data_IF_595760588695
#
_entry.id   IF_595760588695
#
_cell.length_a   1.000
_cell.length_b   1.000
_cell.length_c   1.000
_cell.angle_alpha   90.00
_cell.angle_beta   90.00
_cell.angle_gamma   90.00
#
_symmetry.space_group_name_H-M   'P 1'
#
loop_
_entity.id
_entity.type
_entity.pdbx_description
1 polymer ?
#
# COMPACT_ATOMS: atom_id res chain seq x y z
N UNK A 1 41.16 8.88 18.63
CA UNK A 1 40.79 9.55 17.53
C UNK A 1 39.43 9.56 17.49
N UNK A 2 38.47 11.00 17.36
CA UNK A 2 36.75 11.27 17.02
C UNK A 2 36.65 10.59 15.43
N UNK A 3 36.03 9.67 15.48
CA UNK A 3 35.46 9.53 13.94
C UNK A 3 34.90 10.78 13.71
N UNK A 4 35.43 11.44 12.50
CA UNK A 4 34.67 12.85 11.40
C UNK A 4 34.27 12.00 10.11
N UNK A 5 33.38 12.30 10.24
CA UNK A 5 32.53 11.53 8.72
C UNK A 5 31.07 11.77 8.78
N UNK A 6 30.52 11.82 7.61
CA UNK A 6 29.08 11.98 6.92
C UNK A 6 28.80 10.44 6.71
N UNK A 7 27.91 9.72 7.53
CA UNK A 7 27.32 7.93 7.18
C UNK A 7 26.12 8.52 6.27
N UNK A 8 26.09 8.02 5.08
CA UNK A 8 24.99 8.00 4.22
C UNK A 8 24.09 6.59 4.62
N UNK A 9 22.91 6.58 5.20
CA UNK A 9 21.78 5.64 5.33
C UNK A 9 21.12 5.10 4.08
N UNK A 10 21.15 3.91 4.57
CA UNK A 10 19.82 3.63 2.73
C UNK A 10 18.57 4.20 3.44
N UNK A 11 17.86 3.77 2.35
CA UNK A 11 16.07 4.99 2.64
C UNK A 11 15.39 4.22 3.32
N UNK A 12 14.09 4.44 3.68
CA UNK A 12 13.02 3.70 4.64
C UNK A 12 12.72 3.00 3.71
N UNK A 13 12.53 1.17 3.64
CA UNK A 13 11.64 0.29 2.84
C UNK A 13 10.47 0.70 3.30
N UNK A 14 9.52 0.82 4.31
CA UNK A 14 7.88 1.21 4.26
C UNK A 14 7.88 2.19 4.22
N UNK A 15 8.43 3.46 4.07
CA UNK A 15 8.39 4.68 3.66
C UNK A 15 8.00 4.58 2.19
N UNK A 16 9.28 3.73 1.64
CA UNK A 16 9.75 3.35 0.03
C UNK A 16 8.54 2.51 -0.52
N UNK A 17 7.93 1.64 0.17
CA UNK A 17 6.99 0.88 -0.61
C UNK A 17 5.23 2.11 -0.30
N UNK A 18 5.11 2.68 0.49
CA UNK A 18 3.80 3.81 0.33
C UNK A 18 4.14 4.88 -0.57
N UNK A 19 5.12 5.46 -0.38
CA UNK A 19 5.69 6.83 -1.41
C UNK A 19 5.22 6.65 -2.60
N UNK A 20 5.61 4.59 -3.72
CA UNK A 20 6.07 4.12 -4.48
C UNK A 20 3.92 4.35 -4.90
N UNK A 21 3.17 3.19 -3.66
CA UNK A 21 2.02 2.93 -3.94
C UNK A 21 0.87 4.06 -4.18
N UNK A 22 1.25 5.29 -2.89
CA UNK A 22 0.15 6.29 -3.22
C UNK A 22 0.75 7.26 -4.03
N UNK A 23 1.34 7.54 -4.74
CA UNK A 23 1.67 8.20 -5.73
C UNK A 23 1.07 7.59 -7.28
N UNK A 24 0.92 6.08 -7.16
CA UNK A 24 0.59 5.26 -8.20
C UNK A 24 -0.87 5.24 -7.97
N UNK A 25 -1.34 5.42 -7.37
CA UNK A 25 -3.15 5.83 -6.37
C UNK A 25 -3.43 7.15 -6.63
N UNK A 26 -2.61 8.17 -6.51
CA UNK A 26 -2.82 10.10 -6.37
C UNK A 26 -3.19 9.65 -7.80
N UNK A 27 -4.42 11.12 -8.09
CA UNK A 27 -4.35 11.71 -8.96
C UNK A 27 -3.52 12.56 -9.52
N UNK A 28 -3.00 12.48 -10.44
CA UNK A 28 -1.58 13.72 -11.37
C UNK A 28 -0.45 12.89 -11.00
N UNK A 29 0.59 14.13 -11.33
CA UNK A 29 2.07 13.23 -11.20
C UNK A 29 3.32 13.82 -9.88
N UNK A 30 3.38 12.55 -9.35
CA UNK A 30 4.26 12.92 -7.93
C UNK A 30 5.61 12.24 -8.46
N UNK A 31 6.67 13.50 -8.34
CA UNK A 31 8.03 13.34 -8.25
C UNK A 31 8.41 12.35 -7.32
N UNK A 32 9.43 11.04 -6.85
CA UNK A 32 9.69 10.70 -5.69
C UNK A 32 11.27 10.82 -6.13
N UNK A 33 12.00 10.81 -5.20
CA UNK A 33 13.49 11.06 -4.34
C UNK A 33 13.85 9.96 -3.84
N UNK A 34 14.65 8.88 -3.62
CA UNK A 34 15.44 8.63 -3.06
C UNK A 34 14.46 7.02 -2.52
N UNK A 35 14.16 6.79 -3.47
CA UNK A 35 13.11 5.64 -3.11
C UNK A 35 14.34 3.77 -3.15
N UNK A 36 14.07 3.47 -2.36
CA UNK A 36 14.90 2.73 -1.85
C UNK A 36 14.48 1.27 -3.08
N UNK A 37 16.19 1.23 -4.00
CA UNK A 37 15.94 -0.11 -4.82
C UNK A 37 16.21 -1.28 -4.12
N UNK A 38 15.06 -1.64 -3.71
CA UNK A 38 14.81 -3.43 -3.27
C UNK A 38 14.26 -4.21 -3.77
N UNK A 39 14.27 -5.53 -4.11
CA UNK A 39 13.31 -6.38 -4.48
C UNK A 39 12.02 -6.28 -4.36
N UNK A 40 11.40 -5.98 -2.35
CA UNK A 40 10.37 -5.47 -2.71
C UNK A 40 9.85 -4.33 -2.86
N UNK A 41 10.20 -3.28 -2.97
CA UNK A 41 9.92 -2.13 -3.58
C UNK A 41 9.63 -2.07 -4.69
N UNK A 42 10.49 -2.92 -5.68
CA UNK A 42 10.53 -3.35 -6.77
C UNK A 42 9.19 -3.88 -7.37
N UNK A 43 8.71 -4.97 -6.60
CA UNK A 43 7.35 -5.88 -6.73
C UNK A 43 6.59 -4.66 -6.14
N UNK A 44 6.39 -3.84 -5.41
CA UNK A 44 5.11 -2.79 -5.51
C UNK A 44 5.71 -1.65 -6.88
N UNK A 45 6.72 -1.02 -7.56
CA UNK A 45 6.68 -1.00 -8.70
C UNK A 45 5.64 -1.43 -9.98
N UNK A 46 6.14 -2.69 -9.58
CA UNK A 46 5.29 -3.74 -10.62
C UNK A 46 3.92 -3.90 -10.58
N UNK A 47 3.78 -3.91 -9.36
CA UNK A 47 2.29 -3.78 -8.69
C UNK A 47 1.25 -2.38 -9.53
N UNK A 48 2.02 -1.66 -9.07
CA UNK A 48 1.14 -0.26 -9.55
C UNK A 48 1.29 0.21 -11.38
N UNK A 49 2.56 -0.22 -11.36
CA UNK A 49 2.09 -0.40 -13.50
C UNK A 49 1.31 -1.16 -13.59
N UNK A 50 0.98 -2.97 -13.26
CA UNK A 50 0.06 -3.37 -13.70
C UNK A 50 -1.37 -3.20 -12.92
N UNK A 51 -1.68 -2.21 -12.29
CA UNK A 51 -3.00 -0.95 -11.87
C UNK A 51 -3.26 -0.47 -12.57
N UNK A 52 -1.89 0.29 -13.61
CA UNK A 52 -2.11 1.21 -14.72
C UNK A 52 -1.95 2.22 -14.43
N UNK A 53 -0.67 2.43 -13.50
CA UNK A 53 0.17 3.81 -13.47
C UNK A 53 1.26 3.60 -14.17
N UNK A 54 1.62 5.01 -14.70
CA UNK A 54 2.87 5.22 -15.29
C UNK A 54 4.27 5.71 -14.45
N UNK A 55 5.14 4.55 -14.37
CA UNK A 55 6.35 4.88 -13.47
C UNK A 55 7.41 4.97 -14.29
N UNK A 56 8.40 6.24 -14.19
CA UNK A 56 9.32 6.33 -14.52
C UNK A 56 10.63 6.91 -13.60
N UNK A 57 11.30 5.61 -12.92
CA UNK A 57 12.21 5.97 -11.76
C UNK A 57 13.41 5.22 -12.35
N UNK A 58 14.32 5.64 -12.16
CA UNK A 58 15.52 5.42 -12.35
C UNK A 58 16.35 5.97 -11.62
N UNK A 59 17.88 4.82 -11.46
CA UNK A 59 18.93 4.87 -10.55
C UNK A 59 19.49 6.06 -10.08
N UNK A 60 19.00 6.93 -9.19
CA UNK A 60 19.72 8.33 -8.86
C UNK A 60 20.69 8.28 -7.80
N UNK A 61 21.12 9.14 -7.17
CA UNK A 61 22.37 9.82 -6.37
C UNK A 61 21.81 8.89 -5.01
N UNK A 62 20.87 8.69 -4.68
CA UNK A 62 20.45 8.29 -3.12
C UNK A 62 19.30 7.43 -2.51
N UNK A 63 18.76 6.46 -4.24
CA UNK A 63 18.02 5.39 -5.03
C UNK A 63 17.44 5.43 -6.12
N UNK A 64 16.09 5.27 -6.30
CA UNK A 64 15.24 5.50 -7.60
C UNK A 64 15.07 7.04 -7.45
N UNK A 65 15.03 7.82 -8.41
CA UNK A 65 14.47 9.13 -8.26
C UNK A 65 13.62 8.62 -10.15
N UNK A 66 12.52 9.73 -9.92
CA UNK A 66 11.90 10.17 -10.92
C UNK A 66 10.23 10.38 -10.62
N UNK A 67 9.57 10.26 -12.01
CA UNK A 67 8.21 10.42 -11.82
C UNK A 67 7.37 9.13 -11.99
N UNK A 68 5.85 9.36 -11.05
CA UNK A 68 4.91 8.14 -11.37
C UNK A 68 3.47 9.25 -11.58
N UNK A 69 3.23 9.09 -12.84
CA UNK A 69 1.73 9.62 -13.26
C UNK A 69 0.88 8.04 -12.86
N UNK A 70 -0.03 8.25 -11.41
CA UNK A 70 -0.94 7.74 -10.71
C UNK A 70 -2.10 7.58 -11.29
N UNK A 71 -3.27 6.25 -11.22
CA UNK A 71 -4.22 5.99 -11.66
C UNK A 71 -4.75 7.03 -11.57
N UNK A 72 -5.58 7.76 -10.52
CA UNK A 72 -6.81 8.64 -9.88
C UNK A 72 -6.52 9.80 -10.91
N UNK A 73 -7.34 9.26 -11.96
CA UNK A 73 -7.99 10.54 -12.81
C UNK A 73 -9.03 10.89 -12.49
N UNK A 74 -9.33 12.59 -13.20
CA UNK A 74 -10.65 13.12 -12.99
C UNK A 74 -11.48 12.72 -13.46
N UNK A 75 -12.84 12.19 -12.74
CA UNK A 75 -14.13 11.59 -13.22
C UNK A 75 -14.20 10.16 -14.15
N UNK A 76 -13.08 9.41 -13.54
CA UNK A 76 -13.21 7.79 -14.40
C UNK A 76 -13.30 7.35 -13.10
N UNK A 77 -14.61 6.80 -13.27
CA UNK A 77 -15.59 5.67 -12.27
C UNK A 77 -13.95 4.45 -12.36
N UNK A 78 -14.05 3.48 -11.09
CA UNK A 78 -13.39 2.61 -10.52
C UNK A 78 -12.93 1.71 -11.99
N UNK A 79 -14.55 1.38 -12.72
CA UNK A 79 -15.01 0.84 -13.80
C UNK A 79 -14.00 0.85 -14.77
N UNK A 80 -13.35 2.33 -15.19
CA UNK A 80 -12.49 2.85 -16.01
C UNK A 80 -10.97 2.51 -16.00
N UNK A 81 -10.63 1.94 -14.77
CA UNK A 81 -9.09 1.64 -14.20
C UNK A 81 -9.03 0.21 -14.45
N UNK A 82 -10.19 -0.14 -14.84
CA UNK A 82 -9.63 -1.79 -15.29
C UNK A 82 -9.16 -1.62 -16.43
N UNK A 83 -7.89 -2.18 -16.62
CA UNK A 83 -7.15 -2.36 -18.27
C UNK A 83 -9.12 -3.43 -18.87
N UNK A 84 -9.51 -3.09 -19.83
CA UNK A 84 -10.54 -3.99 -20.73
C UNK A 84 -9.65 -5.29 -21.48
N UNK A 85 -8.70 -5.98 -20.75
CA UNK A 85 -8.33 -7.06 -20.93
C UNK A 85 -9.39 -8.19 -20.68
N UNK A 86 -10.52 -8.61 -21.45
CA UNK A 86 -11.09 -9.71 -21.49
C UNK A 86 -10.84 -10.46 -21.25
N UNK A 87 -9.76 -11.16 -20.71
CA UNK A 87 -9.08 -12.66 -19.93
C UNK A 87 -10.37 -13.15 -18.58
N UNK A 88 -11.11 -13.95 -18.87
CA UNK A 88 -11.38 -14.99 -17.57
C UNK A 88 -10.52 -15.29 -16.63
N UNK A 89 -9.26 -15.20 -16.93
CA UNK A 89 -8.40 -14.89 -15.52
C UNK A 89 -8.30 -13.86 -14.68
N UNK A 90 -8.55 -12.44 -14.55
CA UNK A 90 -8.92 -11.81 -13.78
C UNK A 90 -7.17 -11.07 -14.05
N UNK A 91 -6.77 -9.91 -12.94
CA UNK A 91 -5.30 -9.62 -13.08
C UNK A 91 -4.66 -10.10 -11.86
N UNK A 92 -3.50 -11.03 -12.74
CA UNK A 92 -2.05 -11.70 -11.39
C UNK A 92 -1.39 -10.76 -11.24
N UNK A 93 -1.06 -10.31 -9.91
CA UNK A 93 0.36 -9.49 -9.33
C UNK A 93 1.22 -10.15 -8.72
N UNK A 94 2.29 -10.28 -9.23
CA UNK A 94 3.49 -10.86 -8.23
C UNK A 94 4.01 -9.99 -7.08
N UNK A 95 3.74 -10.47 -5.94
CA UNK A 95 4.58 -9.43 -4.86
C UNK A 95 5.79 -9.99 -4.25
N UNK A 96 6.55 -11.25 -5.31
CA UNK A 96 7.70 -11.67 -4.93
C UNK A 96 8.25 -12.04 -3.52
N UNK A 97 9.29 -11.48 -3.29
CA UNK A 97 8.92 -11.74 -1.44
C UNK A 97 8.50 -10.86 -0.87
N UNK A 98 7.76 -9.88 -0.90
CA UNK A 98 7.25 -8.39 -0.40
C UNK A 98 5.91 -8.69 0.09
N UNK A 99 5.49 -9.03 1.51
CA UNK A 99 4.73 -9.03 2.42
C UNK A 99 4.17 -8.17 2.48
N UNK A 100 4.67 -6.85 2.57
CA UNK A 100 4.09 -5.21 2.51
C UNK A 100 3.56 -5.21 1.06
N UNK A 101 3.98 -5.53 0.05
CA UNK A 101 3.35 -5.55 -1.37
C UNK A 101 1.88 -6.13 -0.91
N UNK A 102 1.97 -7.41 -0.69
CA UNK A 102 0.91 -8.27 -0.83
C UNK A 102 -0.24 -7.97 0.33
N UNK A 103 0.38 -7.30 1.61
CA UNK A 103 -0.90 -6.75 2.25
C UNK A 103 -1.57 -5.88 2.26
N UNK A 104 -0.86 -4.43 1.66
CA UNK A 104 -1.41 -3.10 1.31
C UNK A 104 -2.14 -3.42 -0.25
N UNK A 105 -1.80 -3.91 -1.06
CA UNK A 105 -2.33 -4.50 -2.12
C UNK A 105 -3.76 -5.12 -2.04
N UNK A 106 -4.09 -6.02 -0.84
CA UNK A 106 -5.40 -6.02 -0.36
C UNK A 106 -6.39 -5.12 -0.02
N UNK A 107 -5.96 -4.25 0.60
CA UNK A 107 -6.88 -3.15 1.07
C UNK A 107 -6.87 -2.56 -0.21
N UNK A 108 -6.19 -2.25 -1.34
CA UNK A 108 -6.01 -1.37 -2.52
C UNK A 108 -6.96 -1.89 -2.95
N UNK A 109 -7.06 -2.97 -3.86
CA UNK A 109 -7.90 -3.72 -4.47
C UNK A 109 -9.41 -4.58 -3.99
N UNK A 110 -9.63 -4.26 -2.89
CA UNK A 110 -10.58 -4.43 -2.45
C UNK A 110 -11.46 -2.56 -2.22
N UNK A 111 -10.69 -2.33 -2.08
CA UNK A 111 -11.27 -0.90 -2.12
C UNK A 111 -12.01 -0.23 -3.08
N UNK A 112 -10.96 -0.98 -4.50
CA UNK A 112 -11.17 -0.12 -5.44
C UNK A 112 -12.63 -1.28 -6.22
N UNK A 113 -12.53 -2.61 -5.63
CA UNK A 113 -13.57 -3.94 -6.18
C UNK A 113 -12.89 -4.55 -6.83
N UNK A 114 -12.01 -4.67 -7.49
CA UNK A 114 -10.97 -5.07 -8.40
C UNK A 114 -10.88 -6.81 -7.75
N UNK A 115 -11.51 -7.89 -9.27
CA UNK A 115 -10.93 -9.08 -9.25
C UNK A 115 -9.36 -8.85 -9.75
N UNK A 116 -8.24 -9.68 -8.73
CA UNK A 116 -7.00 -9.74 -9.23
C UNK A 116 -6.92 -11.00 -7.91
N UNK A 117 -5.82 -11.12 -8.45
CA UNK A 117 -5.19 -12.58 -7.76
C UNK A 117 -3.53 -12.13 -7.27
N UNK A 118 -3.05 -11.73 -5.78
CA UNK A 118 -1.70 -11.89 -5.62
C UNK A 118 -1.35 -12.70 -5.17
N UNK A 119 0.10 -12.81 -6.29
CA UNK A 119 1.28 -14.10 -6.09
C UNK A 119 2.42 -13.82 -5.44
N UNK A 120 3.10 -14.95 -5.13
CA UNK A 120 4.43 -14.76 -4.76
C UNK A 120 5.43 -16.07 -4.41
N UNK A 121 6.61 -15.81 -4.30
CA UNK A 121 7.44 -16.70 -3.95
C UNK A 121 7.04 -17.62 -2.94
N UNK A 122 8.27 -19.17 -2.80
CA UNK A 122 7.81 -19.72 -2.09
C UNK A 122 7.56 -19.27 -0.55
N UNK A 123 8.21 -18.44 -0.14
CA UNK A 123 8.41 -17.78 1.21
C UNK A 123 7.47 -17.11 1.60
N UNK A 124 7.00 -16.12 0.65
CA UNK A 124 5.80 -15.50 0.84
C UNK A 124 4.39 -16.10 0.76
N UNK A 125 4.43 -17.28 0.09
CA UNK A 125 3.27 -17.88 0.02
C UNK A 125 3.44 -19.11 1.53
N UNK A 126 4.14 -19.29 2.15
CA UNK A 126 3.65 -19.69 3.96
C UNK A 126 3.45 -18.57 4.57
N UNK A 127 3.61 -17.45 4.85
CA UNK A 127 3.02 -16.54 5.48
C UNK A 127 1.64 -16.06 5.43
N UNK A 128 0.51 -16.44 6.65
CA UNK A 128 -0.73 -16.39 6.79
C UNK A 128 -0.40 -15.03 6.13
N UNK A 129 -2.34 -14.53 5.60
CA UNK A 129 -2.66 -13.60 5.24
C UNK A 129 -3.93 -13.62 5.87
N UNK A 130 -4.60 -14.60 6.73
CA UNK A 130 -5.83 -14.03 7.40
C UNK A 130 -6.19 -13.10 7.84
N UNK A 131 -4.87 -12.56 8.70
CA UNK A 131 -4.81 -11.45 9.73
C UNK A 131 -5.30 -9.95 8.68
N UNK A 132 -5.06 -9.98 7.55
CA UNK A 132 -5.49 -8.76 6.87
C UNK A 132 -6.91 -8.77 6.27
N UNK A 133 -7.29 -10.38 5.60
CA UNK A 133 -8.16 -10.84 4.86
C UNK A 133 -9.80 -10.18 5.94
N UNK A 134 -9.50 -11.23 7.16
CA UNK A 134 -10.81 -10.84 8.05
C UNK A 134 -10.92 -9.27 8.48
N UNK A 135 -9.93 -8.83 8.84
CA UNK A 135 -10.92 -7.23 9.15
C UNK A 135 -11.59 -6.62 7.82
N UNK A 136 -10.85 -7.20 6.67
CA UNK A 136 -11.36 -6.34 5.23
C UNK A 136 -12.93 -6.99 5.07
N UNK A 137 -13.02 -8.81 5.14
CA UNK A 137 -14.15 -9.05 4.93
C UNK A 137 -14.90 -8.41 5.67
N UNK A 138 -14.77 -7.89 7.27
CA UNK A 138 -16.02 -6.74 7.87
C UNK A 138 -16.45 -5.40 7.06
N UNK A 139 -15.30 -5.14 6.13
CA UNK A 139 -15.90 -4.28 5.39
C UNK A 139 -16.75 -3.95 4.16
N UNK A 140 -16.82 -5.68 3.94
CA UNK A 140 -17.39 -5.97 2.72
C UNK A 140 -16.51 -6.79 1.99
N UNK A 141 -15.15 -6.84 1.67
CA UNK A 141 -14.47 -7.32 0.87
C UNK A 141 -14.40 -8.88 1.00
N UNK A 142 -14.38 -9.46 -0.38
CA UNK A 142 -14.06 -10.75 -0.59
C UNK A 142 -12.89 -11.42 -0.94
N UNK A 143 -12.68 -12.87 -0.31
CA UNK A 143 -11.69 -13.39 -0.51
C UNK A 143 -11.91 -14.87 -1.38
N UNK A 144 -10.83 -15.19 -2.08
CA UNK A 144 -10.69 -16.73 -1.87
C UNK A 144 -9.03 -16.75 -1.71
N UNK A 145 -8.94 -17.72 -1.19
CA UNK A 145 -7.23 -18.60 -0.89
C UNK A 145 -7.13 -19.68 -0.49
N UNK A 146 -5.76 -19.78 -0.39
CA UNK A 146 -5.61 -21.32 -0.22
C UNK A 146 -5.09 -21.73 1.64
N UNK A 147 -5.72 -21.89 2.37
CA UNK A 147 -6.11 -21.68 3.71
C UNK A 147 -5.38 -20.69 4.28
N UNK A 148 -5.80 -19.52 3.77
CA UNK A 148 -5.46 -18.40 4.63
C UNK A 148 -3.70 -17.56 3.72
N UNK A 149 -3.53 -18.23 2.99
CA UNK A 149 -2.10 -17.83 2.10
C UNK A 149 -1.99 -17.89 0.84
N UNK A 150 -1.22 -17.12 0.32
CA UNK A 150 -1.18 -16.87 -1.22
C UNK A 150 -1.01 -18.43 -2.12
N UNK A 151 -2.02 -18.33 -3.30
CA UNK A 151 -2.35 -17.46 -4.08
C UNK A 151 -3.78 -16.67 -3.32
N UNK A 152 -4.13 -14.86 -3.28
CA UNK A 152 -4.94 -15.09 -2.37
C UNK A 152 -5.42 -14.05 -3.42
N UNK A 153 -7.01 -14.19 -4.57
CA UNK A 153 -7.79 -13.62 -5.28
C UNK A 153 -8.49 -12.81 -4.48
N UNK A 154 -8.72 -11.15 -4.59
CA UNK A 154 -10.14 -10.40 -4.16
C UNK A 154 -10.93 -10.32 -5.33
N UNK A 155 -11.77 -10.37 -4.78
CA UNK A 155 -12.84 -10.79 -5.54
C UNK A 155 -13.97 -8.93 -5.60
N UNK A 156 -14.31 -8.78 -6.72
CA UNK A 156 -15.31 -7.68 -7.42
C UNK A 156 -16.15 -7.46 -5.84
N UNK A 157 -16.64 -6.43 -5.47
CA UNK A 157 -17.60 -5.76 -4.39
C UNK A 157 -18.37 -4.92 -4.93
N UNK A 158 -19.52 -4.80 -4.15
CA UNK A 158 -20.62 -3.73 -4.77
C UNK A 158 -20.41 -2.50 -3.24
N UNK A 159 -19.18 -2.31 -3.41
CA UNK A 159 -18.69 -1.26 -2.50
C UNK A 159 -18.51 -1.53 -1.00
N UNK A 160 -17.26 -1.08 -0.35
CA UNK A 160 -17.26 -1.05 1.18
C UNK A 160 -17.85 -0.31 1.83
N UNK A 161 -18.25 -0.68 2.86
CA UNK A 161 -18.77 -0.05 4.16
C UNK A 161 -18.01 0.28 5.18
N UNK A 162 -18.35 1.18 5.97
CA UNK A 162 -17.40 1.56 7.17
C UNK A 162 -17.45 0.76 8.26
N UNK A 163 -16.41 0.74 8.96
CA UNK A 163 -16.59 -0.01 10.29
C UNK A 163 -15.40 0.37 11.15
N UNK A 164 -15.77 0.13 12.43
CA UNK A 164 -14.92 0.48 13.57
C UNK A 164 -14.16 -1.17 13.88
N UNK A 165 -13.24 -1.00 13.63
CA UNK A 165 -12.57 -2.16 13.60
C UNK A 165 -11.03 -2.68 15.13
N UNK A 166 -11.00 -3.14 15.74
CA UNK A 166 -9.91 -4.00 16.34
C UNK A 166 -9.03 -4.99 15.98
N UNK A 167 -7.86 -4.90 15.99
CA UNK A 167 -6.84 -5.68 15.44
C UNK A 167 -6.60 -6.54 16.46
N UNK A 168 -6.40 -7.58 16.95
CA UNK A 168 -5.53 -8.70 17.98
C UNK A 168 -4.67 -8.60 18.22
N UNK A 169 -3.59 -8.29 17.07
CA UNK A 169 -2.37 -7.82 16.98
C UNK A 169 -1.74 -6.64 17.08
N UNK A 170 -0.99 -5.85 16.97
CA UNK A 170 -0.29 -4.33 16.69
C UNK A 170 0.52 -4.79 15.35
N UNK A 171 -0.07 -4.43 14.07
CA UNK A 171 0.54 -4.69 12.65
C UNK A 171 0.16 -3.06 11.91
N UNK A 172 1.23 -2.55 11.88
CA UNK A 172 1.29 -1.22 10.51
C UNK A 172 0.98 -1.80 9.22
N UNK A 173 1.26 -2.79 8.98
CA UNK A 173 0.62 -3.49 7.63
C UNK A 173 -0.81 -3.50 7.57
N UNK A 174 -1.28 -4.33 8.42
CA UNK A 174 -2.77 -4.78 8.74
C UNK A 174 -3.79 -2.96 9.19
N UNK A 175 -3.17 -2.12 9.60
CA UNK A 175 -3.87 -0.67 9.82
C UNK A 175 -3.90 -0.47 8.47
N UNK A 176 -2.49 -0.38 7.77
CA UNK A 176 -2.50 0.13 6.45
C UNK A 176 -3.41 -0.15 5.54
N UNK A 177 -4.01 -1.55 5.49
CA UNK A 177 -4.42 -2.25 4.62
C UNK A 177 -6.43 -2.00 5.02
N UNK A 178 -6.76 -1.77 6.03
CA UNK A 178 -7.68 -0.82 6.84
C UNK A 178 -8.31 0.18 6.28
N UNK A 179 -6.97 1.17 6.30
CA UNK A 179 -7.24 2.78 6.05
C UNK A 179 -7.52 2.69 4.50
N UNK A 180 -6.19 1.88 3.67
CA UNK A 180 -6.62 1.98 2.58
C UNK A 180 -7.64 1.39 1.59
N UNK A 181 -8.41 0.34 2.68
CA UNK A 181 -9.91 0.20 1.80
C UNK A 181 -10.72 0.83 2.74
N UNK A 182 -10.89 1.70 3.78
CA UNK A 182 -11.74 2.42 4.59
C UNK A 182 -11.86 3.84 3.94
N UNK A 183 -11.00 4.35 2.84
CA UNK A 183 -10.73 5.76 2.09
C UNK A 183 -11.70 5.42 1.46
N UNK A 184 -12.14 3.85 0.45
CA UNK A 184 -12.78 3.77 -0.19
C UNK A 184 -14.39 3.30 -0.02
N UNK A 185 -14.61 3.03 1.42
CA UNK A 185 -15.82 2.80 1.78
C UNK A 185 -16.47 4.33 2.18
N UNK A 186 -18.26 3.85 2.30
CA UNK A 186 -18.69 4.96 2.85
C UNK A 186 -19.25 5.37 4.33
N UNK A 187 -18.30 6.51 4.64
CA UNK A 187 -18.42 7.06 6.12
C UNK A 187 -16.96 6.91 6.09
N UNK A 188 -16.91 7.11 8.15
CA UNK A 188 -15.81 6.80 8.71
C UNK A 188 -15.45 5.42 8.91
N UNK A 189 -14.15 5.00 8.50
CA UNK A 189 -13.65 3.62 9.04
C UNK A 189 -12.59 3.87 10.10
N UNK A 190 -12.33 3.18 10.96
CA UNK A 190 -11.21 3.20 12.08
C UNK A 190 -10.90 1.70 12.55
N UNK A 191 -9.55 2.06 13.03
CA UNK A 191 -8.80 0.67 13.77
C UNK A 191 -8.07 1.41 15.09
N UNK A 192 -8.12 -0.08 15.92
CA UNK A 192 -7.42 0.34 16.58
C UNK A 192 -6.83 -0.73 16.97
N UNK A 193 -5.91 -0.62 17.60
CA UNK A 193 -4.34 -1.73 17.70
C UNK A 193 -4.55 -2.27 19.18
N UNK A 194 -4.20 -3.19 19.64
CA UNK A 194 -3.65 -3.17 21.18
C UNK A 194 -2.41 -2.52 21.94
N UNK A 195 -1.50 -2.17 20.98
CA UNK A 195 -0.32 -1.68 21.38
C UNK A 195 0.13 -0.68 19.63
N UNK A 196 0.84 0.47 20.56
CA UNK A 196 1.34 1.16 18.94
C UNK A 196 2.21 0.70 18.11
N UNK A 197 2.09 0.28 17.09
CA UNK A 197 2.65 -0.10 15.50
C UNK A 197 3.00 1.56 14.73
N UNK A 198 4.17 1.13 13.74
CA UNK A 198 4.66 2.44 12.88
C UNK A 198 3.35 3.12 12.36
N UNK A 199 3.63 4.24 12.26
CA UNK A 199 2.56 5.46 11.70
C UNK A 199 2.72 6.42 10.70
N UNK A 200 3.39 5.23 9.58
CA UNK A 200 4.23 5.99 8.51
C UNK A 200 2.52 6.04 7.06
N UNK A 201 1.94 4.94 7.41
CA UNK A 201 0.69 5.50 6.36
C UNK A 201 -0.08 6.43 7.09
N UNK A 202 -0.43 6.71 8.42
CA UNK A 202 -0.99 7.79 9.17
C UNK A 202 -0.44 9.42 8.98
N UNK A 203 1.03 9.07 8.59
CA UNK A 203 1.91 10.84 8.23
C UNK A 203 1.79 10.81 7.08
N UNK A 204 1.34 10.25 5.95
CA UNK A 204 1.72 10.18 4.55
C UNK A 204 0.49 10.62 3.96
N UNK A 205 -0.51 9.62 4.47
CA UNK A 205 -1.84 9.72 3.69
C UNK A 205 -2.17 11.05 3.87
N UNK A 206 -2.35 12.22 4.43
CA UNK A 206 -2.77 13.27 4.54
C UNK A 206 -1.65 14.64 3.43
N UNK A 207 -0.20 14.15 3.52
CA UNK A 207 0.32 14.79 2.32
C UNK A 207 -0.48 14.52 1.08
N UNK A 208 -0.56 13.29 0.71
CA UNK A 208 -1.34 12.75 -0.48
C UNK A 208 -3.17 13.55 -0.06
N UNK A 209 -3.29 14.24 0.25
CA UNK A 209 -4.57 14.88 0.49
C UNK A 209 -5.61 14.19 1.26
N UNK A 210 -5.46 12.90 2.00
CA UNK A 210 -6.42 12.11 2.61
C UNK A 210 -5.89 12.56 4.05
N UNK A 211 -6.94 12.91 4.93
CA UNK A 211 -7.11 13.00 6.49
C UNK A 211 -7.03 11.46 7.06
N UNK A 212 -6.75 11.81 8.00
CA UNK A 212 -6.54 10.47 9.10
C UNK A 212 -6.29 11.11 10.40
N UNK A 213 -7.49 10.63 11.04
CA UNK A 213 -7.50 11.18 12.66
C UNK A 213 -6.86 10.08 13.50
N UNK A 214 -5.96 10.75 14.29
CA UNK A 214 -5.19 10.08 15.01
C UNK A 214 -5.80 10.29 16.50
N UNK A 215 -6.13 8.92 17.53
CA UNK A 215 -6.64 9.89 19.02
C UNK A 215 -6.20 8.27 19.46
N UNK A 216 -5.21 8.25 20.32
CA UNK A 216 -4.34 7.15 20.53
C UNK A 216 -3.36 6.27 19.99
N UNK A 217 -4.46 4.68 20.14
CA UNK A 217 -3.97 3.73 19.20
C UNK A 217 -5.13 3.89 18.28
N UNK A 218 -6.14 4.46 17.82
CA UNK A 218 -6.80 4.26 16.90
C UNK A 218 -6.28 5.11 15.96
N UNK A 219 -6.49 5.16 14.75
CA UNK A 219 -6.19 5.53 13.59
C UNK A 219 -7.60 5.49 12.40
N UNK A 220 -8.30 6.74 11.99
CA UNK A 220 -9.38 6.16 11.32
C UNK A 220 -9.35 7.37 9.99
N UNK A 221 -10.50 7.17 9.35
CA UNK A 221 -10.56 7.38 7.81
C UNK A 221 -11.87 7.70 7.08
N UNK A 222 -12.11 8.97 7.13
CA UNK A 222 -13.58 9.22 5.99
C UNK A 222 -13.46 9.02 4.48
N UNK A 223 -14.11 8.48 4.17
CA UNK A 223 -14.38 7.98 2.95
C UNK A 223 -15.78 8.27 2.10
N UNK A 224 -15.54 8.31 0.81
CA UNK A 224 -14.51 8.22 -0.01
C UNK A 224 -13.82 9.31 -0.49
N UNK A 225 -12.63 8.97 -0.38
CA UNK A 225 -11.37 9.83 -0.17
C UNK A 225 -10.47 9.65 -1.41
N UNK A 226 -10.08 11.12 -2.03
CA UNK A 226 -9.08 10.61 -3.33
C UNK A 226 -7.86 11.49 -3.12
N UNK A 227 -7.03 10.73 -3.35
CA UNK A 227 -5.53 11.04 -3.27
C UNK A 227 -4.93 12.19 -4.34
N UNK A 228 -4.02 13.02 -3.99
CA UNK A 228 -3.65 13.86 -5.03
C UNK A 228 -2.35 13.65 -5.12
N UNK A 229 -1.24 13.94 -6.11
CA UNK A 229 -0.14 13.75 -6.49
C UNK A 229 1.12 14.62 -5.12
N UNK A 230 1.85 14.02 -4.88
CA UNK A 230 2.44 15.22 -3.94
C UNK A 230 3.82 14.38 -4.13
N UNK A 231 4.73 15.20 -4.18
CA UNK A 231 6.39 15.52 -4.35
C UNK A 231 6.75 14.99 -3.13
N UNK A 232 8.00 13.92 -3.10
CA UNK A 232 8.91 13.66 -1.41
C UNK A 232 9.67 12.66 -2.17
N UNK A 233 10.76 13.10 -1.38
CA UNK A 233 12.45 12.48 -0.87
C UNK A 233 11.76 11.53 0.60
N UNK A 234 12.31 10.24 0.06
CA UNK A 234 12.27 9.09 0.78
C UNK A 234 13.20 9.31 2.12
N UNK A 235 13.21 9.52 3.20
CA UNK A 235 13.83 9.82 4.34
C UNK A 235 14.90 8.45 4.61
N UNK A 236 16.16 8.36 5.23
CA UNK A 236 16.99 7.35 5.47
C UNK A 236 16.38 6.43 6.78
N UNK A 237 17.03 5.12 6.96
CA UNK A 237 16.63 4.61 7.65
C UNK A 237 17.84 4.38 9.05
N UNK A 238 17.59 5.36 9.92
CA UNK A 238 18.48 4.97 10.50
C UNK A 238 19.01 4.04 11.60
N UNK A 239 17.73 3.12 11.71
CA UNK A 239 18.38 1.50 11.82
C UNK A 239 18.75 0.47 10.86
N UNK A 240 18.94 0.93 9.53
CA UNK A 240 20.21 0.24 8.64
C UNK A 240 21.57 0.63 9.09
N UNK A 241 21.58 1.11 9.85
CA UNK A 241 23.04 1.64 10.20
C UNK A 241 23.54 0.47 11.73
N UNK A 242 22.54 -0.67 11.72
CA UNK A 242 23.16 -1.61 12.97
C UNK A 242 23.85 -3.00 12.34
N UNK A 243 23.34 -3.12 10.99
CA UNK A 243 24.29 -3.83 9.90
C UNK A 243 25.52 -3.41 9.17
N UNK A 244 26.41 -2.27 9.59
CA UNK A 244 27.62 -1.89 9.01
C UNK A 244 28.52 -2.25 9.96
#
# INVERSE_FOLDING_TARGET
MPFVGTIRVPSDKSISHRAVLFAGLAQGVSRLEAVLPSDDVHATIEAIKALGAHVNLAPGFHGLEGEIEGIGKTGTNVQDICPSSSSAAGLVIDCGNSGTTARLLMGVLAGLGMDAALVGDASLSRRPMERVMGPLRRLGAAFESDEGHLPVRVLPNQGLHAAQLMTEQASAQVKSAILLAGMQAQGTTSVTEPSKSRDHTELLLPAFGVDVEVNGLMASVEGPARMHAHDMSVPGDPLSLIHI
#
